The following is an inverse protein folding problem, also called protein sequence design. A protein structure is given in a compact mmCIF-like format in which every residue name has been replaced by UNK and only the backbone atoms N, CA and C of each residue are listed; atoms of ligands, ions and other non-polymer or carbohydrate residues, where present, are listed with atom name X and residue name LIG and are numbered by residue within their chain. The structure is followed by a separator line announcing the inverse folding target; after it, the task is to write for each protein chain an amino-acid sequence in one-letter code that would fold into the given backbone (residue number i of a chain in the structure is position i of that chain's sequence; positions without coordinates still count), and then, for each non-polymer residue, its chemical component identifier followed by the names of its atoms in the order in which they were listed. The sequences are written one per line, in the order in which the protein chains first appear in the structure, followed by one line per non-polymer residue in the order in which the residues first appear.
data_IF_266624785493
#
_entry.id   IF_266624785493
#
_cell.length_a   1.000
_cell.length_b   1.000
_cell.length_c   1.000
_cell.angle_alpha   90.00
_cell.angle_beta   90.00
_cell.angle_gamma   90.00
#
_symmetry.space_group_name_H-M   'P 1'
#
loop_
_entity.id
_entity.type
_entity.pdbx_description
1 polymer ?
#
# COMPACT_ATOMS: atom_id res chain seq x y z
N UNK A 1 -7.41 -16.11 7.86
CA UNK A 1 -6.17 -15.98 7.29
C UNK A 1 -6.28 -14.32 7.32
N UNK A 2 -5.14 -13.84 7.24
CA UNK A 2 -4.56 -12.54 7.14
C UNK A 2 -4.40 -11.43 5.77
N UNK A 3 -5.26 -10.49 5.60
CA UNK A 3 -5.58 -9.82 4.28
C UNK A 3 -5.30 -8.07 4.60
N UNK A 4 -5.12 -7.78 3.38
CA UNK A 4 -4.85 -6.24 3.33
C UNK A 4 -5.14 -5.99 1.89
N UNK A 5 -5.66 -4.84 1.57
CA UNK A 5 -5.64 -4.59 0.22
C UNK A 5 -4.75 -3.03 -0.16
N UNK A 6 -4.12 -3.31 -0.94
CA UNK A 6 -2.59 -2.44 -1.70
C UNK A 6 -3.51 -2.21 -3.21
N UNK A 7 -2.33 -1.02 -3.53
CA UNK A 7 -2.17 -0.36 -4.74
C UNK A 7 -0.88 -1.32 -5.18
N UNK A 8 -1.06 -2.09 -6.04
CA UNK A 8 0.16 -2.43 -6.98
C UNK A 8 1.75 -1.40 -7.45
N UNK A 9 2.97 -1.34 -7.73
CA UNK A 9 3.69 -0.62 -8.08
C UNK A 9 3.84 -1.12 -9.67
N UNK A 10 3.76 -0.11 -10.24
CA UNK A 10 4.48 -0.36 -11.51
C UNK A 10 5.82 -0.55 -12.05
N UNK A 11 5.98 -1.60 -13.04
CA UNK A 11 7.18 -1.47 -13.65
C UNK A 11 8.39 -0.37 -13.17
N UNK A 12 7.87 0.87 -13.74
CA UNK A 12 8.94 1.96 -13.72
C UNK A 12 9.21 2.46 -12.41
N UNK A 13 8.56 2.46 -11.08
CA UNK A 13 8.24 2.40 -10.14
C UNK A 13 9.41 1.39 -9.10
N UNK A 14 9.02 -0.02 -9.96
CA UNK A 14 9.90 -0.74 -9.14
C UNK A 14 11.19 -0.74 -9.23
N UNK A 15 11.65 -0.14 -10.84
CA UNK A 15 12.66 -0.20 -11.13
C UNK A 15 13.54 1.43 -10.34
N UNK A 16 13.10 2.29 -9.85
CA UNK A 16 13.54 3.51 -9.42
C UNK A 16 13.89 2.98 -7.96
N UNK A 17 13.10 1.85 -7.75
CA UNK A 17 13.50 1.65 -6.08
C UNK A 17 14.79 0.25 -6.40
N UNK A 18 14.87 -0.61 -6.92
CA UNK A 18 16.10 -1.17 -7.18
C UNK A 18 16.96 0.04 -7.37
N UNK A 19 17.25 1.09 -8.13
CA UNK A 19 18.34 1.75 -7.95
C UNK A 19 18.45 2.25 -6.94
N UNK A 20 17.45 2.97 -5.82
CA UNK A 20 17.27 3.37 -4.41
C UNK A 20 18.17 2.39 -3.50
N UNK A 21 17.57 1.29 -3.58
CA UNK A 21 18.08 0.16 -2.74
C UNK A 21 19.24 -0.42 -2.98
N UNK A 22 19.90 -0.41 -4.27
CA UNK A 22 21.37 -0.47 -4.55
C UNK A 22 21.86 0.30 -4.01
N UNK A 23 22.21 2.07 -3.41
CA UNK A 23 22.89 2.79 -3.48
C UNK A 23 22.53 2.87 -1.86
N UNK A 24 22.05 2.26 -0.90
CA UNK A 24 22.03 1.67 0.78
C UNK A 24 22.51 0.14 0.71
N UNK A 25 22.66 -0.80 -0.38
CA UNK A 25 22.81 -2.25 -0.23
C UNK A 25 23.65 -2.62 0.77
N UNK A 26 25.28 -1.95 0.98
CA UNK A 26 26.07 -2.19 1.36
C UNK A 26 25.90 -1.60 3.09
N UNK A 27 24.96 -1.34 3.31
CA UNK A 27 24.35 -1.05 4.75
C UNK A 27 24.34 -2.67 5.52
N UNK A 28 24.90 -2.69 6.53
CA UNK A 28 24.62 -3.76 7.40
C UNK A 28 23.25 -3.56 8.18
N UNK A 29 22.58 -4.24 8.79
CA UNK A 29 21.20 -4.28 9.72
C UNK A 29 20.18 -3.60 8.59
N UNK A 30 19.99 -4.02 7.41
CA UNK A 30 19.04 -3.51 6.98
C UNK A 30 18.48 -4.95 6.26
N UNK A 31 17.25 -5.12 6.50
CA UNK A 31 16.44 -6.51 5.58
C UNK A 31 16.08 -5.71 4.32
N UNK A 32 16.07 -6.16 3.49
CA UNK A 32 15.48 -5.23 1.95
C UNK A 32 14.52 -6.25 1.76
N UNK A 33 12.94 -5.52 1.25
CA UNK A 33 11.94 -6.25 1.03
C UNK A 33 12.07 -6.52 -0.65
N UNK A 34 11.82 -7.51 -1.05
CA UNK A 34 11.78 -7.94 -2.22
C UNK A 34 10.58 -6.87 -3.18
N UNK A 35 11.16 -6.46 -4.41
CA UNK A 35 10.37 -5.14 -5.20
C UNK A 35 8.82 -5.56 -5.35
N UNK A 36 8.59 -6.92 -5.73
CA UNK A 36 7.32 -7.42 -5.84
C UNK A 36 6.57 -7.27 -4.90
N UNK A 37 6.82 -6.99 -3.69
CA UNK A 37 6.51 -6.83 -2.22
C UNK A 37 5.74 -5.67 -1.88
N UNK A 38 6.65 -4.89 -2.75
CA UNK A 38 6.64 -3.30 -1.81
C UNK A 38 4.80 -2.78 -3.13
N UNK A 39 4.16 -1.99 -1.88
CA UNK A 39 2.89 -1.63 -2.04
C UNK A 39 2.15 -0.51 -1.57
N UNK A 40 1.58 0.60 -1.84
CA UNK A 40 0.88 1.01 -1.09
C UNK A 40 -0.54 0.20 -0.62
N UNK A 41 0.19 0.22 1.16
CA UNK A 41 -1.70 -0.23 1.78
C UNK A 41 -2.59 0.76 1.78
N UNK A 42 -3.74 0.49 1.57
CA UNK A 42 -4.96 0.89 2.07
C UNK A 42 -5.55 0.68 2.95
N UNK A 43 -6.14 -0.64 3.29
CA UNK A 43 -6.95 -1.19 4.45
C UNK A 43 -6.00 -2.41 4.92
N UNK A 44 -5.66 -2.41 5.97
CA UNK A 44 -5.30 -3.78 6.76
C UNK A 44 -6.73 -4.28 7.05
N UNK A 45 -7.06 -5.56 6.77
CA UNK A 45 -8.47 -6.26 7.07
C UNK A 45 -8.06 -7.39 8.25
N UNK A 46 -6.57 -7.53 8.81
CA UNK A 46 -6.87 -8.64 10.00
C UNK A 46 -6.97 -9.72 9.64
N UNK A 47 -7.83 -10.59 10.44
CA UNK A 47 -8.20 -11.74 10.12
C UNK A 47 -9.33 -12.40 9.64
N UNK A 48 -9.78 -12.79 8.35
CA UNK A 48 -10.39 -12.80 7.42
C UNK A 48 -10.89 -14.14 7.29
N UNK A 49 -12.17 -14.64 7.43
CA UNK A 49 -12.80 -15.40 6.80
C UNK A 49 -12.66 -15.63 4.97
N UNK A 50 -12.20 -17.10 4.87
CA UNK A 50 -11.82 -17.20 3.20
C UNK A 50 -13.51 -17.05 2.27
N UNK A 51 -14.66 -17.18 3.14
CA UNK A 51 -15.96 -17.16 2.58
C UNK A 51 -16.24 -15.80 2.44
N UNK A 52 -15.82 -14.94 3.09
CA UNK A 52 -15.84 -13.33 2.48
C UNK A 52 -14.70 -12.70 1.38
N UNK A 53 -14.20 -13.65 1.16
CA UNK A 53 -12.94 -12.96 -0.75
C UNK A 53 -14.17 -12.49 -1.55
N UNK A 54 -15.17 -13.42 -1.92
CA UNK A 54 -15.80 -12.90 -2.56
C UNK A 54 -16.76 -11.91 -2.80
N UNK A 55 -17.29 -11.11 -1.16
CA UNK A 55 -17.78 -10.33 -0.95
C UNK A 55 -16.86 -8.81 -1.10
N UNK A 56 -15.56 -9.68 -0.42
CA UNK A 56 -14.47 -8.23 -0.74
C UNK A 56 -13.98 -8.17 -2.19
N UNK A 57 -14.01 -8.46 -2.72
CA UNK A 57 -13.87 -8.56 -4.24
C UNK A 57 -15.10 -7.70 -4.81
N UNK A 58 -15.83 -7.73 -4.44
CA UNK A 58 -17.31 -6.95 -4.69
C UNK A 58 -17.39 -6.21 -4.22
N UNK A 59 -16.79 -5.70 -2.92
CA UNK A 59 -17.04 -4.55 -2.29
C UNK A 59 -15.68 -3.60 -2.81
N UNK A 60 -14.44 -4.04 -3.14
CA UNK A 60 -13.29 -3.02 -4.20
C UNK A 60 -13.77 -2.82 -5.27
N UNK A 61 -14.77 -3.97 -6.35
CA UNK A 61 -15.46 -3.59 -7.60
C UNK A 61 -16.24 -2.33 -7.36
N UNK A 62 -17.12 -2.03 -6.32
CA UNK A 62 -17.78 -1.36 -6.10
C UNK A 62 -17.29 0.39 -5.76
N UNK A 63 -15.95 -0.05 -5.12
CA UNK A 63 -15.31 1.41 -4.71
C UNK A 63 -14.33 1.91 -5.74
N UNK A 64 -14.11 1.32 -6.37
CA UNK A 64 -13.51 1.62 -7.93
C UNK A 64 -14.43 2.37 -9.03
N UNK A 65 -15.79 1.56 -8.90
CA UNK A 65 -16.36 2.15 -10.09
C UNK A 65 -16.42 3.60 -10.19
N UNK A 66 -16.46 4.20 -11.43
CA UNK A 66 -15.95 5.53 -12.30
C UNK A 66 -14.91 6.14 -11.52
N UNK A 67 -14.19 5.49 -10.59
CA UNK A 67 -12.54 6.34 -10.51
C UNK A 67 -12.05 6.03 -11.81
N UNK A 68 -11.36 7.49 -12.09
CA UNK A 68 -10.45 7.65 -13.26
C UNK A 68 -8.77 6.49 -12.84
N UNK A 69 -8.33 6.38 -13.64
CA UNK A 69 -6.82 6.24 -13.71
C UNK A 69 -6.40 7.67 -13.19
N UNK A 70 -5.77 7.85 -12.17
CA UNK A 70 -4.43 8.61 -11.33
C UNK A 70 -3.06 8.37 -11.03
N UNK A 71 -2.24 9.53 -11.38
CA UNK A 71 -0.68 9.18 -11.37
C UNK A 71 -0.45 9.29 -9.68
N UNK A 72 0.44 8.80 -9.07
CA UNK A 72 1.17 9.08 -8.17
C UNK A 72 2.51 9.41 -7.99
N UNK A 73 2.94 10.18 -6.98
CA UNK A 73 4.06 11.29 -7.03
C UNK A 73 4.49 11.00 -5.93
N UNK A 74 5.58 10.53 -5.44
CA UNK A 74 6.36 10.17 -4.33
C UNK A 74 7.38 10.65 -3.85
N UNK A 75 7.37 11.65 -2.77
CA UNK A 75 8.57 12.25 -2.47
C UNK A 75 9.01 12.20 -0.49
N UNK A 76 10.95 11.90 -1.19
CA UNK A 76 11.65 11.74 0.38
C UNK A 76 11.16 10.34 0.94
N UNK A 77 12.14 9.89 2.39
CA UNK A 77 11.81 9.10 2.41
C UNK A 77 11.70 9.15 3.89
N UNK A 78 10.93 8.67 4.49
CA UNK A 78 10.35 8.27 6.00
C UNK A 78 10.95 6.78 6.62
N UNK A 79 10.54 6.96 8.28
CA UNK A 79 11.40 6.11 8.87
C UNK A 79 9.61 6.08 9.96
N UNK A 80 9.87 4.70 10.63
CA UNK A 80 9.28 4.44 11.64
C UNK A 80 10.07 3.71 12.45
N UNK A 81 10.05 4.04 13.84
CA UNK A 81 9.11 5.15 14.63
C UNK A 81 9.57 6.36 14.23
N UNK A 82 11.38 6.49 14.43
CA UNK A 82 11.74 7.75 14.28
C UNK A 82 13.14 7.39 13.48
N UNK A 83 13.60 8.28 13.15
CA UNK A 83 15.11 8.07 12.77
C UNK A 83 16.41 8.11 13.39
N UNK A 84 16.55 8.12 14.70
CA UNK A 84 16.79 7.35 15.76
C UNK A 84 17.24 6.35 16.23
N UNK A 85 16.45 5.33 16.12
CA UNK A 85 15.34 4.04 16.33
C UNK A 85 14.99 3.58 15.49
N UNK A 86 15.16 3.58 13.97
CA UNK A 86 14.30 3.21 12.81
C UNK A 86 13.77 1.69 12.84
N UNK A 87 13.04 1.18 12.32
CA UNK A 87 12.80 -0.03 12.36
C UNK A 87 12.26 -0.19 10.48
N UNK A 88 11.35 0.37 10.27
CA UNK A 88 10.81 0.45 8.80
C UNK A 88 11.30 1.65 8.22
N UNK A 89 12.12 2.07 7.04
CA UNK A 89 12.11 2.79 6.00
C UNK A 89 10.60 2.66 4.85
N UNK A 90 10.21 3.80 4.84
CA UNK A 90 9.26 3.92 3.53
C UNK A 90 9.29 5.10 2.93
N UNK A 91 8.54 5.04 1.65
CA UNK A 91 8.10 6.42 0.75
C UNK A 91 7.14 7.31 1.08
N UNK A 92 7.46 8.50 1.20
CA UNK A 92 6.62 9.40 0.99
C UNK A 92 5.49 9.42 0.01
N UNK A 93 4.14 10.11 0.35
CA UNK A 93 3.30 9.74 -0.93
C UNK A 93 3.30 11.54 -0.87
N UNK A 94 3.48 12.48 -1.83
CA UNK A 94 3.47 13.57 -2.07
C UNK A 94 1.38 14.00 -2.90
N UNK A 95 0.81 13.46 -3.67
CA UNK A 95 -0.32 13.36 -3.96
C UNK A 95 -0.95 12.85 -3.09
N UNK A 96 -1.76 12.70 -2.26
CA UNK A 96 -3.12 11.84 -1.24
C UNK A 96 -4.31 11.69 -1.67
N UNK A 97 -4.81 12.95 -2.25
CA UNK A 97 -6.67 12.94 -2.25
C UNK A 97 -7.05 12.14 -3.30
N UNK A 98 -6.63 11.40 -4.34
CA UNK A 98 -7.24 10.23 -4.81
C UNK A 98 -7.11 9.03 -4.63
N UNK A 99 -6.05 8.97 -3.48
CA UNK A 99 -5.79 7.79 -2.76
C UNK A 99 -6.52 7.69 -1.15
N UNK A 100 -6.67 9.09 -0.85
CA UNK A 100 -7.64 8.91 0.54
C UNK A 100 -8.93 8.85 0.04
N UNK A 101 -9.82 9.51 -1.27
CA UNK A 101 -10.61 9.42 -2.16
C UNK A 101 -11.45 8.02 -1.88
N UNK A 102 -10.31 7.24 -2.89
CA UNK A 102 -10.67 5.77 -3.20
C UNK A 102 -10.78 4.85 -1.96
N UNK A 103 -9.68 5.10 -0.58
CA UNK A 103 -9.66 4.43 0.46
C UNK A 103 -11.20 4.91 1.36
N UNK A 104 -11.40 6.16 1.29
CA UNK A 104 -12.27 6.07 2.13
C UNK A 104 -13.92 5.75 1.48
N UNK A 105 -14.01 5.34 0.23
CA UNK A 105 -14.93 4.80 -0.77
C UNK A 105 -14.95 3.33 -0.30
N UNK A 106 -13.18 2.68 -0.29
CA UNK A 106 -13.03 1.23 0.27
C UNK A 106 -13.68 0.81 1.32
N UNK A 107 -13.69 1.49 2.50
CA UNK A 107 -13.92 1.63 3.65
C UNK A 107 -15.36 1.57 4.23
N UNK A 108 -16.11 2.62 3.63
CA UNK A 108 -17.39 2.44 3.19
C UNK A 108 -18.66 1.18 2.64
N UNK A 109 -17.31 0.50 1.50
CA UNK A 109 -17.93 -1.06 1.23
C UNK A 109 -17.61 -1.86 1.86
N UNK A 110 -16.79 -1.73 2.30
CA UNK A 110 -16.01 -2.83 3.48
C UNK A 110 -16.90 -2.76 4.36
N UNK A 111 -17.34 -1.64 4.94
CA UNK A 111 -18.03 -1.47 6.46
C UNK A 111 -19.60 -2.32 6.45
N UNK A 112 -20.29 -2.09 4.92
CA UNK A 112 -21.66 -2.57 4.80
C UNK A 112 -21.46 -4.04 4.47
N UNK A 113 -20.27 -5.06 4.73
CA UNK A 113 -20.67 -6.80 4.21
C UNK A 113 -19.38 -6.78 5.86
N UNK A 114 -19.39 -6.00 6.74
CA UNK A 114 -19.31 -6.19 8.31
C UNK A 114 -17.46 -6.11 8.46
N UNK A 115 -16.57 -5.83 7.45
CA UNK A 115 -15.23 -6.06 7.49
C UNK A 115 -15.18 -3.91 7.54
N UNK A 116 -14.02 -4.17 9.44
CA UNK A 116 -13.63 -2.37 9.83
C UNK A 116 -12.20 -2.55 8.85
#
# INVERSE_FOLDING_TARGET
MRLFIAISLNSQLQQKLTELQEKFRARKGIRWVKLQNIHLTLNFLGEVDEQKIPLIKKAMQKATRGVSPFSLSFDGLGTFPNLKAPRVIWLGLKSEKEVVSLQQRLEKELSRIGIK
#
